data_IF_237939021681
#
_entry.id   IF_237939021681
#
_cell.length_a   1.000
_cell.length_b   1.000
_cell.length_c   1.000
_cell.angle_alpha   90.00
_cell.angle_beta   90.00
_cell.angle_gamma   90.00
#
_symmetry.space_group_name_H-M   'P 1'
#
loop_
_entity.id
_entity.type
_entity.pdbx_description
1 polymer ?
#
# COMPACT_ATOMS: atom_id res chain seq x y z
N UNK A 1 40.26 9.87 25.20
CA UNK A 1 39.53 8.17 25.12
C UNK A 1 38.67 8.13 24.32
N UNK A 2 38.85 6.95 22.92
CA UNK A 2 37.84 6.88 22.58
C UNK A 2 36.52 6.43 22.24
N UNK A 3 35.44 7.09 22.70
CA UNK A 3 34.34 6.15 23.30
C UNK A 3 33.90 5.01 22.69
N UNK A 4 34.45 4.45 20.98
CA UNK A 4 33.94 3.32 20.41
C UNK A 4 35.11 2.24 20.64
N UNK A 5 36.03 2.53 21.76
CA UNK A 5 36.90 1.38 21.92
C UNK A 5 36.56 0.95 23.66
N UNK A 6 37.00 -0.13 24.00
CA UNK A 6 37.03 -0.52 25.32
C UNK A 6 38.62 -1.01 25.59
N UNK A 7 39.17 0.46 25.90
CA UNK A 7 40.51 0.27 25.56
C UNK A 7 41.25 0.15 27.12
N UNK A 8 42.00 -0.96 27.36
CA UNK A 8 42.77 -1.65 28.68
C UNK A 8 44.31 -1.21 28.58
N UNK A 9 44.45 -1.69 29.56
CA UNK A 9 46.55 -1.19 29.57
C UNK A 9 46.88 -2.95 30.50
N UNK A 10 47.29 -4.08 29.70
CA UNK A 10 48.30 -4.72 29.95
C UNK A 10 49.90 -4.82 30.34
N UNK A 11 49.85 -5.08 31.41
CA UNK A 11 51.73 -4.84 31.63
C UNK A 11 52.36 -5.31 30.84
N UNK A 12 52.05 -6.36 30.02
CA UNK A 12 52.72 -7.28 29.67
C UNK A 12 53.19 -6.97 28.05
N UNK A 13 51.76 -6.65 27.56
CA UNK A 13 51.38 -6.57 26.07
C UNK A 13 51.04 -5.13 25.99
N UNK A 14 51.11 -4.20 26.61
CA UNK A 14 50.89 -2.75 26.70
C UNK A 14 49.47 -2.54 26.31
N UNK A 15 49.03 -1.23 25.79
CA UNK A 15 47.57 -0.46 25.37
C UNK A 15 46.97 -1.77 24.08
N UNK A 16 45.39 -2.16 25.02
CA UNK A 16 44.89 -2.96 23.83
C UNK A 16 43.47 -1.79 23.67
N UNK A 17 42.84 -1.80 22.43
CA UNK A 17 41.74 -1.09 22.19
C UNK A 17 40.70 -1.79 21.11
N UNK A 18 39.58 -2.26 21.65
CA UNK A 18 38.79 -3.43 21.41
C UNK A 18 37.39 -2.57 20.48
N UNK A 19 36.91 -2.71 19.68
CA UNK A 19 36.01 -1.70 19.37
C UNK A 19 34.69 -2.33 20.00
N UNK A 20 33.87 -1.05 20.62
CA UNK A 20 32.69 -1.45 21.01
C UNK A 20 31.67 -1.62 19.91
N UNK A 21 30.98 -2.73 19.98
CA UNK A 21 29.52 -3.42 19.62
C UNK A 21 28.44 -2.75 19.68
N UNK A 22 28.10 -1.68 18.88
CA UNK A 22 26.93 -0.69 19.01
C UNK A 22 25.63 -0.73 18.15
N UNK A 23 25.24 -2.25 18.19
CA UNK A 23 24.07 -3.17 17.95
C UNK A 23 23.24 -3.40 18.91
N UNK A 24 22.28 -2.22 18.54
CA UNK A 24 20.82 -2.08 19.03
C UNK A 24 20.13 -3.50 19.17
N UNK A 25 20.37 -4.17 17.99
CA UNK A 25 19.23 -5.33 17.48
C UNK A 25 17.72 -4.45 17.10
N UNK A 26 17.83 -3.33 16.91
CA UNK A 26 16.53 -2.68 16.51
C UNK A 26 16.33 -2.76 14.97
N UNK A 27 15.91 -3.48 14.15
CA UNK A 27 15.76 -3.35 12.77
C UNK A 27 15.40 -2.30 12.15
N UNK A 28 14.86 -0.80 13.20
CA UNK A 28 14.98 0.49 12.34
C UNK A 28 15.72 1.63 12.79
N UNK A 29 16.18 1.10 13.28
CA UNK A 29 17.86 2.20 13.52
C UNK A 29 18.59 1.64 12.73
N UNK A 30 19.52 2.82 12.23
CA UNK A 30 21.19 2.66 11.67
C UNK A 30 21.89 2.88 13.14
N UNK A 31 22.74 1.50 12.85
CA UNK A 31 23.44 1.94 14.12
C UNK A 31 25.24 2.57 13.77
N UNK A 32 25.38 3.36 14.59
CA UNK A 32 27.22 4.03 14.60
C UNK A 32 27.47 4.37 15.86
N UNK A 33 28.95 4.23 15.52
CA UNK A 33 29.69 5.28 16.99
C UNK A 33 30.57 6.29 16.26
N UNK A 34 30.01 7.26 17.37
CA UNK A 34 30.40 8.33 17.19
C UNK A 34 31.66 8.79 18.69
N UNK A 35 33.12 8.59 17.88
CA UNK A 35 34.11 8.99 18.46
C UNK A 35 34.29 9.40 20.09
N UNK A 36 33.79 10.65 20.01
CA UNK A 36 33.68 11.22 21.32
C UNK A 36 32.69 11.03 22.18
N UNK A 37 30.77 10.94 21.46
CA UNK A 37 29.87 10.35 21.90
C UNK A 37 29.31 9.42 22.83
N UNK A 38 30.04 8.42 21.75
CA UNK A 38 29.28 6.68 21.95
C UNK A 38 28.94 6.47 20.98
N UNK A 39 27.91 5.35 21.11
CA UNK A 39 27.47 4.56 20.45
C UNK A 39 26.01 5.33 19.63
N UNK A 40 25.36 5.64 18.86
CA UNK A 40 24.41 6.32 18.01
C UNK A 40 23.62 5.09 17.01
N UNK A 41 22.35 5.88 17.77
CA UNK A 41 21.06 4.82 16.79
C UNK A 41 19.85 6.13 15.83
N UNK A 42 19.94 5.68 14.66
CA UNK A 42 19.20 6.76 13.73
C UNK A 42 18.15 5.86 13.46
N UNK A 43 16.81 6.71 14.09
CA UNK A 43 15.73 5.80 13.31
C UNK A 43 15.78 5.94 11.39
N UNK A 44 15.35 4.85 10.66
CA UNK A 44 15.01 4.69 9.27
C UNK A 44 13.73 4.91 8.86
N UNK A 45 13.39 6.07 7.82
CA UNK A 45 12.36 5.62 7.09
C UNK A 45 11.94 4.92 6.44
N UNK A 46 11.34 4.09 6.71
CA UNK A 46 10.49 3.08 6.11
C UNK A 46 9.36 3.64 5.13
N UNK A 47 9.55 3.79 3.19
CA UNK A 47 9.08 4.43 2.33
C UNK A 47 8.87 3.24 1.24
N UNK A 48 8.28 2.61 0.71
CA UNK A 48 8.13 1.74 -0.54
C UNK A 48 7.78 2.32 -1.34
N UNK A 49 7.30 3.87 -1.50
CA UNK A 49 7.07 4.62 -2.95
C UNK A 49 5.58 4.50 -3.37
N UNK A 50 4.81 3.67 -2.30
CA UNK A 50 3.27 3.56 -2.99
C UNK A 50 2.69 4.09 -2.03
N UNK A 51 1.34 5.39 -2.18
CA UNK A 51 0.63 5.48 -1.62
C UNK A 51 -0.53 4.49 -1.47
N UNK A 52 -0.48 3.57 -1.91
CA UNK A 52 -1.52 2.39 -1.92
C UNK A 52 -1.04 1.46 -0.50
N UNK A 53 0.30 2.33 0.63
CA UNK A 53 0.60 1.03 1.77
C UNK A 53 0.66 2.42 2.62
N UNK A 54 0.44 1.37 4.03
CA UNK A 54 1.04 2.48 5.21
C UNK A 54 2.36 1.78 5.47
N UNK A 55 3.10 2.29 5.93
CA UNK A 55 4.56 2.23 6.15
C UNK A 55 5.04 2.30 7.60
N UNK A 56 5.37 1.20 8.21
CA UNK A 56 5.54 1.54 9.63
C UNK A 56 7.41 0.44 9.69
N UNK A 57 7.84 0.64 10.37
CA UNK A 57 8.75 -0.25 11.19
C UNK A 57 8.81 -0.45 12.37
N UNK A 58 9.00 -2.12 12.75
CA UNK A 58 8.53 -3.11 13.54
C UNK A 58 10.11 -3.10 14.40
N UNK A 59 10.48 -3.22 15.43
CA UNK A 59 12.11 -3.17 15.93
C UNK A 59 12.62 -4.92 15.66
N UNK A 60 11.42 -5.54 15.73
CA UNK A 60 11.58 -6.94 15.31
C UNK A 60 11.71 -7.67 14.30
N UNK A 61 11.48 -6.50 13.28
CA UNK A 61 10.94 -7.58 12.10
C UNK A 61 11.26 -6.70 11.21
N UNK A 62 11.90 -5.18 10.78
CA UNK A 62 11.78 -4.00 10.20
C UNK A 62 10.72 -3.42 9.84
N UNK A 63 10.49 -2.75 8.40
CA UNK A 63 9.87 -2.36 7.61
C UNK A 63 8.85 -3.32 7.25
N UNK A 64 7.51 -2.64 7.73
CA UNK A 64 6.22 -3.30 7.18
C UNK A 64 5.54 -2.29 6.29
N UNK A 65 5.00 -2.62 5.18
CA UNK A 65 4.71 -2.03 4.44
C UNK A 65 2.73 -2.68 4.13
N UNK A 66 1.74 -2.23 4.57
CA UNK A 66 0.63 -2.58 4.76
C UNK A 66 -0.51 -1.98 3.74
N UNK A 67 -1.03 -3.16 3.29
CA UNK A 67 -2.42 -2.43 2.10
C UNK A 67 -2.94 -1.65 2.77
N UNK A 68 -3.30 -0.53 2.02
CA UNK A 68 -4.14 0.49 3.11
C UNK A 68 -5.69 -0.20 1.74
N UNK A 69 -7.30 -0.36 2.36
CA UNK A 69 -8.07 -0.25 1.79
C UNK A 69 -9.24 0.45 0.69
N UNK A 70 -9.10 0.05 -0.13
CA UNK A 70 -9.91 1.62 -0.99
C UNK A 70 -11.49 1.14 -1.42
N UNK A 71 -12.25 0.45 -0.22
CA UNK A 71 -13.09 0.18 -0.64
C UNK A 71 -14.30 1.24 -0.51
N UNK A 72 -14.87 1.94 -1.50
CA UNK A 72 -15.93 3.05 -1.18
C UNK A 72 -17.27 2.36 -0.90
N UNK A 73 -17.91 1.26 -0.69
CA UNK A 73 -18.80 1.13 -0.01
C UNK A 73 -20.36 0.79 -1.05
N UNK A 74 -19.69 0.89 -2.42
CA UNK A 74 -20.85 0.88 -3.79
C UNK A 74 -19.91 -0.48 -4.18
N UNK A 75 -21.48 -1.40 -4.22
CA UNK A 75 -21.13 -2.79 -4.69
C UNK A 75 -21.20 -2.65 -6.26
N UNK A 76 -21.22 -1.59 -6.97
CA UNK A 76 -21.36 -1.46 -8.34
C UNK A 76 -20.03 -0.64 -8.70
N UNK A 77 -19.31 -1.05 -7.83
CA UNK A 77 -17.89 -0.07 -8.18
C UNK A 77 -16.47 -1.90 -8.18
N UNK A 78 -15.83 -1.32 -9.21
CA UNK A 78 -14.43 -2.35 -8.85
C UNK A 78 -13.28 -1.68 -8.57
N UNK A 79 -13.02 -1.55 -7.25
CA UNK A 79 -11.88 -0.96 -6.38
C UNK A 79 -10.62 -1.89 -6.50
N UNK A 80 -9.85 -0.32 -6.88
CA UNK A 80 -8.18 -0.46 -6.88
C UNK A 80 -7.31 0.47 -6.19
N UNK A 81 -6.29 0.21 -5.43
CA UNK A 81 -5.37 1.09 -5.56
C UNK A 81 -4.22 1.26 -6.70
N UNK A 82 -3.69 2.03 -7.18
CA UNK A 82 -2.87 2.05 -8.25
C UNK A 82 -1.35 2.98 -6.90
N UNK A 83 -0.40 2.05 -7.32
CA UNK A 83 0.78 2.73 -6.22
C UNK A 83 0.61 4.30 -6.28
N UNK A 84 0.62 4.76 -7.38
CA UNK A 84 1.36 6.33 -7.82
C UNK A 84 0.19 7.47 -7.48
N UNK A 85 -1.18 7.56 -8.29
CA UNK A 85 -2.11 7.83 -7.96
C UNK A 85 -3.20 7.90 -6.91
N UNK A 86 -3.05 6.62 -6.37
CA UNK A 86 -4.06 6.19 -5.09
C UNK A 86 -5.24 5.25 -5.42
N UNK A 87 -6.51 5.51 -4.98
CA UNK A 87 -7.72 4.66 -4.98
C UNK A 87 -8.05 5.47 -6.51
N UNK A 88 -8.75 4.00 -6.99
CA UNK A 88 -9.23 3.73 -8.07
C UNK A 88 -10.77 3.40 -8.08
N UNK A 89 -11.63 3.50 -8.64
CA UNK A 89 -12.88 3.26 -7.88
C UNK A 89 -13.49 3.06 -9.59
N UNK A 90 -14.23 2.24 -10.36
CA UNK A 90 -14.35 1.90 -11.92
C UNK A 90 -15.66 1.18 -11.65
N UNK A 91 -17.01 1.67 -12.22
CA UNK A 91 -18.27 1.28 -12.52
C UNK A 91 -18.37 0.15 -13.25
N UNK A 92 -19.09 -0.60 -12.48
CA UNK A 92 -19.19 -2.02 -12.86
C UNK A 92 -20.34 -1.91 -13.93
N UNK A 93 -19.65 -2.66 -15.28
CA UNK A 93 -19.83 -2.88 -16.62
C UNK A 93 -21.17 -4.01 -16.64
N UNK A 94 -22.18 -3.44 -16.63
CA UNK A 94 -23.39 -4.19 -16.98
C UNK A 94 -23.44 -4.84 -18.55
N UNK A 95 -23.39 -5.38 -18.78
CA UNK A 95 -23.64 -5.51 -20.76
C UNK A 95 -24.12 -6.92 -20.88
N UNK A 96 -25.26 -7.29 -21.44
CA UNK A 96 -25.60 -8.64 -22.00
C UNK A 96 -25.64 -9.26 -22.96
N UNK A 97 -25.32 -7.90 -24.18
CA UNK A 97 -25.20 -8.20 -25.68
C UNK A 97 -26.17 -8.16 -26.53
N UNK A 98 -27.24 -7.39 -25.53
CA UNK A 98 -28.91 -6.94 -26.16
C UNK A 98 -28.95 -5.44 -26.23
N UNK A 99 -28.69 -4.81 -27.34
CA UNK A 99 -29.49 -3.78 -27.81
C UNK A 99 -30.84 -3.13 -27.26
N UNK A 100 -31.45 -4.12 -27.23
CA UNK A 100 -32.96 -4.39 -26.53
C UNK A 100 -33.33 -3.88 -24.96
N UNK A 101 -31.75 -3.93 -24.27
CA UNK A 101 -31.70 -3.93 -22.88
C UNK A 101 -31.42 -2.95 -21.92
N UNK A 102 -31.89 -2.31 -20.97
CA UNK A 102 -31.12 -0.85 -20.62
C UNK A 102 -30.40 -2.18 -19.40
N UNK A 103 -29.25 -2.23 -19.33
CA UNK A 103 -28.35 -2.85 -18.62
C UNK A 103 -27.73 -2.01 -17.28
N UNK A 104 -28.09 -1.94 -15.92
CA UNK A 104 -27.69 -1.31 -15.12
C UNK A 104 -26.81 -2.70 -13.86
N UNK A 105 -26.63 -1.47 -13.12
CA UNK A 105 -25.75 -2.82 -11.90
C UNK A 105 -26.94 -2.04 -10.89
N UNK A 106 -27.22 -3.39 -9.95
CA UNK A 106 -27.66 -2.82 -8.87
C UNK A 106 -27.09 -2.21 -7.60
N UNK A 107 -27.17 -0.93 -6.95
CA UNK A 107 -26.93 -0.86 -5.91
C UNK A 107 -27.16 -1.32 -4.73
N UNK A 108 -27.93 -1.94 -4.42
CA UNK A 108 -28.32 -2.85 -3.35
C UNK A 108 -27.81 -3.98 -3.47
N UNK A 109 -27.56 -4.50 -4.56
CA UNK A 109 -27.60 -5.82 -4.36
C UNK A 109 -25.77 -5.74 -5.54
N UNK A 110 -25.15 -5.25 -5.84
CA UNK A 110 -24.10 -5.17 -6.71
C UNK A 110 -24.38 -6.37 -8.01
N UNK A 111 -25.25 -6.60 -8.64
CA UNK A 111 -25.62 -7.79 -9.39
C UNK A 111 -26.11 -6.45 -10.33
N UNK A 112 -26.18 -7.00 -11.86
CA UNK A 112 -26.18 -7.03 -13.30
C UNK A 112 -28.05 -7.02 -12.93
N UNK A 113 -28.75 -6.43 -13.49
CA UNK A 113 -30.00 -6.21 -13.98
C UNK A 113 -30.10 -5.85 -15.37
N UNK A 114 -30.97 -6.46 -16.29
CA UNK A 114 -31.06 -5.85 -17.48
C UNK A 114 -32.40 -6.15 -17.87
N UNK A 115 -33.31 -5.25 -17.60
CA UNK A 115 -34.49 -4.49 -18.26
C UNK A 115 -34.90 -4.45 -19.62
N UNK A 116 -36.11 -4.98 -20.25
CA UNK A 116 -36.24 -4.82 -21.75
C UNK A 116 -37.23 -3.15 -22.10
N UNK A 117 -36.16 -2.78 -22.78
CA UNK A 117 -36.67 -1.17 -23.25
C UNK A 117 -37.69 -1.57 -24.10
N UNK A 118 -38.58 -0.25 -23.93
CA UNK A 118 -39.73 -0.27 -25.22
C UNK A 118 -39.41 0.43 -26.26
N UNK A 119 -38.74 -0.32 -27.38
CA UNK A 119 -38.48 -0.05 -29.04
C UNK A 119 -39.44 0.69 -29.75
N UNK A 120 -40.83 0.87 -28.88
CA UNK A 120 -41.99 1.08 -29.81
C UNK A 120 -41.68 2.49 -29.80
N UNK A 121 -41.54 3.21 -31.28
CA UNK A 121 -41.43 4.31 -31.71
C UNK A 121 -43.03 5.30 -31.58
N UNK A 122 -43.61 4.55 -31.69
CA UNK A 122 -45.22 4.55 -32.18
C UNK A 122 -45.39 4.93 -33.52
N UNK A 123 -44.94 4.34 -34.32
CA UNK A 123 -45.06 4.83 -35.46
C UNK A 123 -45.26 3.18 -36.54
N UNK A 124 -46.46 3.33 -36.77
CA UNK A 124 -47.30 2.09 -37.25
C UNK A 124 -46.85 1.76 -38.76
N UNK A 125 -45.59 2.36 -39.28
CA UNK A 125 -45.02 2.28 -40.36
C UNK A 125 -43.74 1.69 -40.89
N UNK A 126 -42.95 1.68 -38.91
CA UNK A 126 -41.62 1.21 -38.84
C UNK A 126 -42.03 -0.14 -38.09
N UNK A 127 -40.51 -0.74 -38.14
CA UNK A 127 -40.91 -1.99 -37.26
C UNK A 127 -40.01 -1.72 -36.02
N UNK A 128 -40.83 -1.66 -35.26
CA UNK A 128 -40.33 -1.66 -33.39
C UNK A 128 -38.29 -2.44 -33.77
N UNK A 129 -37.42 -1.62 -33.33
CA UNK A 129 -36.33 -2.04 -33.18
C UNK A 129 -35.26 -1.11 -32.15
N UNK A 130 -34.78 -1.56 -31.39
CA UNK A 130 -33.38 -0.97 -30.76
C UNK A 130 -32.18 -1.39 -31.78
N UNK A 131 -31.91 -0.55 -32.78
CA UNK A 131 -30.55 -0.44 -33.47
C UNK A 131 -30.05 0.34 -32.81
#
# INVERSE_FOLDING_TARGET
GNACTYDTCDPVTGCKNEPIDCNDNDLCTTDSCDQQEGCKYEDITCDDSSVCTTDTCEPASGCIYTPISCDDSLLCTVDSCDPVTGCKYTDVVCHDGSECTIDTCNPATGLCDYEGEDCNDNDECTTDSCD
#
